data_IF_017616690461
#
_entry.id   IF_017616690461
#
_cell.length_a   1.000
_cell.length_b   1.000
_cell.length_c   1.000
_cell.angle_alpha   90.00
_cell.angle_beta   90.00
_cell.angle_gamma   90.00
#
_symmetry.space_group_name_H-M   'P 1'
#
loop_
_entity.id
_entity.type
_entity.pdbx_description
1 polymer ?
#
# COMPACT_ATOMS: atom_id res chain seq x y z
N UNK A 1 -8.65 10.92 -9.10
CA UNK A 1 -8.17 9.61 -9.05
C UNK A 1 -9.14 9.23 -10.35
N UNK A 2 -10.42 9.61 -10.41
CA UNK A 2 -11.20 8.63 -11.44
C UNK A 2 -11.54 7.04 -11.66
N UNK A 3 -10.64 6.29 -10.65
CA UNK A 3 -11.61 5.22 -10.55
C UNK A 3 -12.65 5.08 -9.56
N UNK A 4 -13.25 3.91 -10.52
CA UNK A 4 -14.50 3.73 -9.62
C UNK A 4 -15.12 1.99 -9.31
N UNK A 5 -16.31 1.90 -8.87
CA UNK A 5 -17.10 0.81 -8.59
C UNK A 5 -16.29 0.14 -7.34
N UNK A 6 -16.47 -1.09 -6.57
CA UNK A 6 -15.94 -1.96 -6.21
C UNK A 6 -14.34 -2.46 -6.22
N UNK A 7 -14.37 -2.15 -7.67
CA UNK A 7 -12.61 -2.84 -7.48
C UNK A 7 -11.72 -1.29 -8.12
N UNK A 8 -12.94 -0.22 -8.03
CA UNK A 8 -11.92 1.09 -8.19
C UNK A 8 -10.45 1.17 -7.66
N UNK A 9 -10.12 0.98 -6.14
CA UNK A 9 -8.94 0.74 -5.67
C UNK A 9 -8.12 -0.22 -5.82
N UNK A 10 -8.45 -1.37 -6.66
CA UNK A 10 -7.23 -2.32 -7.25
C UNK A 10 -6.81 -1.55 -8.60
N UNK A 11 -7.68 -0.92 -9.17
CA UNK A 11 -6.89 -0.21 -10.39
C UNK A 11 -6.23 0.70 -10.26
N UNK A 12 -6.59 1.47 -8.90
CA UNK A 12 -5.58 2.63 -8.54
C UNK A 12 -4.32 2.60 -8.59
N UNK A 13 -4.39 1.15 -7.33
CA UNK A 13 -3.19 0.72 -7.40
C UNK A 13 -2.17 0.14 -8.58
N UNK A 14 -2.99 -1.11 -9.56
CA UNK A 14 -2.52 -1.07 -10.68
C UNK A 14 -2.03 -0.28 -11.71
N UNK A 15 -2.64 1.11 -11.87
CA UNK A 15 -2.37 1.60 -12.31
C UNK A 15 -0.71 2.68 -11.82
N UNK A 16 -1.26 2.98 -10.47
CA UNK A 16 0.52 3.35 -9.69
C UNK A 16 1.82 2.88 -9.74
N UNK A 17 1.29 1.44 -9.66
CA UNK A 17 2.34 0.29 -10.07
C UNK A 17 2.67 0.35 -11.35
N UNK A 18 2.39 0.23 -12.24
CA UNK A 18 2.74 0.32 -13.77
C UNK A 18 3.44 1.76 -14.02
N UNK A 19 2.82 2.87 -13.72
CA UNK A 19 3.58 4.13 -13.79
C UNK A 19 5.35 3.87 -13.20
N UNK A 20 5.11 3.35 -11.91
CA UNK A 20 6.16 3.23 -11.68
C UNK A 20 7.44 2.62 -12.16
N UNK A 21 6.77 1.05 -12.62
CA UNK A 21 7.56 0.43 -13.50
C UNK A 21 7.71 0.66 -14.66
N UNK A 22 6.86 1.53 -15.25
CA UNK A 22 7.77 2.31 -16.63
C UNK A 22 8.51 3.42 -16.14
N UNK A 23 8.46 4.03 -15.34
CA UNK A 23 9.63 5.20 -15.03
C UNK A 23 10.78 4.57 -14.37
N UNK A 24 10.70 3.38 -13.85
CA UNK A 24 12.20 2.15 -13.80
C UNK A 24 12.35 1.51 -14.69
N UNK A 25 12.25 1.81 -16.23
CA UNK A 25 13.19 1.24 -17.49
C UNK A 25 12.04 0.13 -17.62
N UNK A 26 10.85 -0.77 -17.56
CA UNK A 26 10.39 -1.67 -17.29
C UNK A 26 11.07 -2.77 -16.91
N UNK A 27 11.62 -2.56 -15.84
CA UNK A 27 12.30 -3.55 -15.36
C UNK A 27 11.85 -4.10 -13.78
N UNK A 28 12.75 -4.69 -12.94
CA UNK A 28 12.23 -4.33 -11.92
C UNK A 28 12.96 -3.69 -11.07
N UNK A 29 13.74 -3.02 -11.06
CA UNK A 29 14.63 -1.40 -10.89
C UNK A 29 13.03 -0.86 -10.00
N UNK A 30 13.11 -0.11 -8.77
CA UNK A 30 12.02 0.77 -8.30
C UNK A 30 12.98 2.24 -9.03
N UNK A 31 11.43 3.04 -9.24
CA UNK A 31 11.87 4.33 -8.79
C UNK A 31 12.17 5.17 -7.75
N UNK A 32 13.15 6.34 -7.21
CA UNK A 32 13.61 6.50 -6.08
C UNK A 32 14.19 8.18 -6.44
N UNK A 33 14.23 8.79 -5.08
CA UNK A 33 14.31 9.89 -5.21
C UNK A 33 15.17 10.65 -3.87
N UNK A 34 16.34 11.31 -3.23
CA UNK A 34 16.88 11.64 -2.45
C UNK A 34 15.22 12.06 -1.51
N UNK A 35 15.31 12.35 -0.58
CA UNK A 35 14.11 12.69 0.69
C UNK A 35 14.26 13.97 0.44
N UNK A 36 15.31 15.21 0.57
CA UNK A 36 15.49 16.38 0.30
C UNK A 36 15.02 16.87 -0.54
N UNK A 37 15.32 15.92 -2.07
CA UNK A 37 15.50 16.31 -3.52
C UNK A 37 13.87 16.60 -3.70
N UNK A 38 13.00 15.55 -3.31
CA UNK A 38 11.85 15.48 -3.12
C UNK A 38 11.04 16.43 -2.53
N UNK A 39 11.18 16.94 -1.20
CA UNK A 39 10.80 18.17 -0.67
C UNK A 39 11.35 19.64 -0.96
N UNK A 40 11.77 19.60 -1.96
CA UNK A 40 12.38 21.12 -2.68
C UNK A 40 11.39 21.52 -3.20
N UNK A 41 10.76 22.66 -2.71
CA UNK A 41 10.11 23.72 -3.77
C UNK A 41 8.38 22.72 -3.35
N UNK A 42 8.11 22.98 -4.33
CA UNK A 42 6.48 21.96 -5.04
C UNK A 42 6.39 21.54 -5.53
N UNK A 43 7.35 21.16 -6.44
CA UNK A 43 7.38 20.30 -7.71
C UNK A 43 8.46 18.98 -7.46
N UNK A 44 9.63 19.17 -6.37
CA UNK A 44 10.65 18.51 -6.43
C UNK A 44 11.58 18.65 -7.57
N UNK A 45 12.04 18.20 -7.41
CA UNK A 45 13.63 17.82 -8.32
C UNK A 45 14.55 16.38 -8.53
N UNK A 46 14.32 15.77 -9.58
CA UNK A 46 15.60 14.94 -9.75
C UNK A 46 16.68 14.70 -9.18
N UNK A 47 17.06 13.42 -8.41
CA UNK A 47 18.21 13.61 -8.10
C UNK A 47 19.47 12.82 -8.36
N UNK A 48 20.46 14.04 -8.37
CA UNK A 48 21.77 13.77 -9.03
C UNK A 48 22.29 12.23 -9.75
N UNK A 49 22.51 11.83 -8.33
CA UNK A 49 22.99 10.76 -7.72
C UNK A 49 22.07 9.69 -6.31
N UNK A 50 22.17 8.66 -6.57
CA UNK A 50 21.48 7.80 -5.13
C UNK A 50 22.68 6.92 -4.11
N UNK A 51 22.60 7.28 -3.22
CA UNK A 51 22.98 6.09 -2.58
C UNK A 51 22.56 5.11 -2.42
N UNK A 52 23.69 3.68 -1.88
CA UNK A 52 23.37 2.36 -1.77
C UNK A 52 21.60 2.11 -1.08
N UNK A 53 21.34 1.09 -1.40
CA UNK A 53 20.26 0.65 -0.80
C UNK A 53 20.08 -0.70 -0.54
N UNK A 54 19.14 -1.24 -0.01
CA UNK A 54 18.90 -2.38 0.54
C UNK A 54 17.59 -2.85 -0.53
N UNK A 55 17.22 -2.47 -1.52
CA UNK A 55 15.99 -2.85 -2.78
C UNK A 55 17.57 -3.49 -3.44
N UNK A 56 17.31 -5.18 -3.76
CA UNK A 56 18.55 -5.41 -4.49
C UNK A 56 18.52 -5.68 -5.71
N UNK A 57 17.25 -5.51 -6.38
CA UNK A 57 17.52 -4.98 -8.08
C UNK A 57 17.50 -3.67 -8.28
N UNK A 58 17.93 -2.70 -7.26
CA UNK A 58 18.52 -1.54 -7.63
C UNK A 58 17.45 -0.21 -8.10
N UNK A 59 17.79 1.09 -8.43
CA UNK A 59 16.71 1.88 -8.15
C UNK A 59 17.22 2.91 -9.12
N UNK A 60 16.25 3.46 -9.65
CA UNK A 60 16.30 4.22 -10.54
C UNK A 60 16.11 5.70 -10.11
N UNK A 61 16.65 6.70 -10.37
CA UNK A 61 16.13 8.07 -10.16
C UNK A 61 15.29 8.53 -10.85
N UNK A 62 14.39 9.47 -10.12
CA UNK A 62 12.97 9.98 -11.10
C UNK A 62 12.85 11.57 -10.40
N UNK A 63 11.68 12.13 -10.43
CA UNK A 63 11.02 12.82 -9.81
C UNK A 63 9.52 12.05 -9.39
N UNK A 64 9.77 11.33 -7.97
CA UNK A 64 8.47 11.14 -7.78
C UNK A 64 7.25 12.41 -7.08
N UNK A 65 7.52 13.55 -7.38
CA UNK A 65 6.41 14.60 -7.28
C UNK A 65 5.47 14.61 -8.67
N UNK A 66 6.19 14.31 -9.38
CA UNK A 66 5.49 14.31 -11.08
C UNK A 66 4.93 12.87 -11.32
N UNK A 67 5.89 11.57 -10.90
CA UNK A 67 5.59 10.19 -10.41
C UNK A 67 3.80 9.89 -10.16
N UNK A 68 4.02 10.02 -9.13
CA UNK A 68 3.04 9.98 -8.06
C UNK A 68 1.59 11.11 -8.21
N UNK A 69 0.36 10.68 -8.07
CA UNK A 69 -0.90 11.97 -7.80
C UNK A 69 -0.65 12.42 -7.15
N UNK A 70 -0.88 13.79 -6.95
CA UNK A 70 -0.65 14.87 -6.39
C UNK A 70 -1.00 14.47 -4.67
N UNK A 71 -2.48 14.23 -4.96
CA UNK A 71 -3.44 13.88 -3.04
C UNK A 71 -1.81 13.00 -2.66
N UNK A 72 -1.47 12.08 -3.25
CA UNK A 72 0.02 11.14 -3.03
C UNK A 72 0.82 11.71 -2.19
N UNK A 73 1.43 12.85 -2.95
CA UNK A 73 2.53 13.09 -3.31
C UNK A 73 2.79 14.13 -1.95
N UNK A 74 1.49 15.20 -1.78
CA UNK A 74 1.72 16.07 -0.93
C UNK A 74 1.39 15.68 0.04
N UNK A 75 0.33 14.71 0.82
CA UNK A 75 0.13 14.19 1.81
C UNK A 75 2.03 14.01 2.24
N UNK A 76 2.43 13.06 1.56
CA UNK A 76 3.70 12.50 1.76
C UNK A 76 4.60 13.56 1.90
N UNK A 77 4.66 14.70 1.07
CA UNK A 77 5.73 15.86 1.57
C UNK A 77 5.41 16.43 3.07
N UNK A 78 4.12 16.66 3.36
CA UNK A 78 3.59 16.89 4.62
C UNK A 78 3.96 16.26 5.93
N UNK A 79 3.65 14.96 5.55
CA UNK A 79 3.99 14.02 6.67
C UNK A 79 5.73 13.77 7.01
N UNK A 80 6.41 13.98 5.95
CA UNK A 80 7.69 14.33 6.04
C UNK A 80 8.61 15.60 6.71
N UNK A 81 7.61 16.68 5.90
CA UNK A 81 8.49 18.11 6.92
C UNK A 81 7.88 17.69 8.49
N UNK A 82 6.70 16.83 8.68
CA UNK A 82 6.43 17.18 10.11
C UNK A 82 7.45 16.09 11.06
N UNK A 83 7.72 15.04 9.85
CA UNK A 83 8.35 14.40 10.80
C UNK A 83 10.05 15.36 10.94
N UNK A 84 10.54 15.64 9.78
CA UNK A 84 11.73 16.16 10.08
C UNK A 84 12.12 17.61 11.18
N UNK A 85 10.65 17.66 11.87
CA UNK A 85 10.19 18.87 12.79
C UNK A 85 10.85 18.42 14.46
N UNK A 86 10.28 17.08 13.99
CA UNK A 86 10.02 16.25 15.68
C UNK A 86 11.38 15.17 15.80
N UNK A 87 12.13 14.85 14.55
CA UNK A 87 13.08 13.58 14.55
C UNK A 87 14.27 14.34 13.33
N UNK A 88 15.34 15.33 14.00
CA UNK A 88 15.55 16.15 12.88
C UNK A 88 17.01 15.29 12.10
N UNK A 89 17.38 13.98 12.83
CA UNK A 89 18.24 13.09 12.07
C UNK A 89 17.04 12.09 10.89
N UNK A 90 16.09 12.23 10.93
CA UNK A 90 15.33 11.83 9.92
C UNK A 90 15.35 12.54 8.44
N UNK A 91 15.73 13.72 8.46
CA UNK A 91 16.52 14.72 7.22
C UNK A 91 17.41 14.32 7.15
N UNK A 92 18.10 13.13 6.65
CA UNK A 92 19.63 13.26 6.20
C UNK A 92 19.82 12.92 4.72
N UNK A 93 20.73 13.60 4.30
CA UNK A 93 21.42 13.68 3.00
C UNK A 93 21.15 12.46 2.10
N UNK A 94 21.93 11.18 3.15
CA UNK A 94 21.50 10.07 2.26
C UNK A 94 20.23 9.66 2.48
N UNK A 95 19.25 9.68 3.08
CA UNK A 95 18.01 9.35 3.16
C UNK A 95 17.20 9.79 1.55
N UNK A 96 16.67 8.30 1.03
CA UNK A 96 15.94 7.98 -0.12
C UNK A 96 14.62 7.69 -0.03
N UNK A 97 13.99 8.04 -0.65
CA UNK A 97 12.00 7.21 -1.19
C UNK A 97 12.39 6.78 -2.29
N UNK A 98 11.37 5.34 -1.89
CA UNK A 98 11.55 4.25 -2.83
C UNK A 98 10.11 4.42 -3.26
N UNK A 99 9.41 3.98 -4.86
CA UNK A 99 8.31 3.83 -4.61
C UNK A 99 7.92 2.75 -5.74
N UNK A 100 6.87 1.94 -5.79
CA UNK A 100 5.79 2.20 -4.56
C UNK A 100 5.75 1.29 -3.44
N UNK A 101 5.02 1.75 -2.40
CA UNK A 101 4.52 0.86 -1.80
C UNK A 101 3.42 0.65 -1.43
N UNK A 102 2.63 -0.21 -2.38
CA UNK A 102 1.05 -0.35 -3.06
C UNK A 102 0.00 -1.36 -2.26
N UNK A 103 0.73 -1.87 -1.12
CA UNK A 103 -0.13 -2.94 -0.93
C UNK A 103 0.06 -3.43 0.88
N UNK A 104 -0.46 -2.25 1.13
CA UNK A 104 -0.42 -2.19 2.78
C UNK A 104 -1.79 -2.56 3.43
N UNK A 105 -2.86 -2.77 2.76
CA UNK A 105 -3.92 -3.27 2.89
C UNK A 105 -4.83 -3.57 1.99
N UNK A 106 -5.81 -4.71 1.81
CA UNK A 106 -6.57 -4.55 0.78
C UNK A 106 -7.53 -3.62 0.25
N UNK A 107 -7.49 -3.60 -0.83
CA UNK A 107 -8.13 -2.54 -1.68
C UNK A 107 -9.68 -2.53 -1.84
N UNK A 108 -10.14 -4.38 -1.61
CA UNK A 108 -11.56 -4.18 -1.50
C UNK A 108 -11.69 -5.00 -0.11
N UNK A 109 -13.31 -5.54 0.33
CA UNK A 109 -13.68 -5.33 1.21
C UNK A 109 -14.60 -6.24 0.91
N UNK A 110 -14.39 -7.83 1.50
CA UNK A 110 -15.37 -9.14 0.63
C UNK A 110 -16.54 -8.69 1.77
N UNK A 111 -18.05 -8.85 1.39
CA UNK A 111 -18.65 -8.71 2.64
C UNK A 111 -19.44 -9.89 3.37
N UNK A 112 -19.31 -9.49 4.49
CA UNK A 112 -19.90 -10.54 5.31
C UNK A 112 -20.81 -10.18 6.98
N UNK A 113 -21.03 -11.05 7.02
CA UNK A 113 -22.55 -11.03 8.49
C UNK A 113 -21.29 -10.70 9.77
N UNK A 114 -22.29 -9.82 10.68
CA UNK A 114 -21.46 -9.54 12.11
C UNK A 114 -21.15 -10.77 12.81
N UNK A 115 -22.32 -11.54 12.68
CA UNK A 115 -22.11 -12.51 14.12
C UNK A 115 -21.69 -13.99 13.10
N UNK A 116 -22.60 -14.51 12.09
CA UNK A 116 -22.38 -15.73 10.97
C UNK A 116 -20.91 -15.70 10.61
N UNK A 117 -20.43 -14.14 10.24
CA UNK A 117 -19.33 -14.30 9.50
C UNK A 117 -19.30 -14.72 7.90
N UNK A 118 -20.45 -15.32 7.64
CA UNK A 118 -21.01 -15.60 6.40
C UNK A 118 -20.82 -14.08 5.43
N UNK A 119 -20.91 -14.80 3.94
CA UNK A 119 -21.08 -13.80 3.01
C UNK A 119 -22.76 -13.75 3.25
N UNK A 120 -23.92 -12.53 2.72
CA UNK A 120 -25.21 -12.21 2.67
C UNK A 120 -25.67 -13.28 1.98
N UNK A 121 -24.83 -13.25 0.80
CA UNK A 121 -25.76 -13.71 -0.77
C UNK A 121 -25.30 -15.18 -1.06
N UNK A 122 -24.38 -15.51 -0.41
CA UNK A 122 -23.42 -16.54 -0.97
C UNK A 122 -22.92 -17.39 0.28
N UNK A 123 -24.21 -19.21 0.41
CA UNK A 123 -24.21 -19.58 1.09
C UNK A 123 -22.72 -20.51 1.48
N UNK A 124 -22.21 -20.68 2.52
CA UNK A 124 -20.67 -21.53 2.84
C UNK A 124 -19.71 -20.47 2.64
N UNK A 125 -19.61 -19.36 1.71
CA UNK A 125 -18.48 -18.33 1.72
C UNK A 125 -18.50 -17.85 3.06
N UNK A 126 -17.16 -17.99 3.56
CA UNK A 126 -16.81 -16.70 4.99
C UNK A 126 -15.32 -15.92 4.58
N UNK A 127 -15.45 -14.87 4.01
CA UNK A 127 -14.19 -13.97 3.55
C UNK A 127 -13.35 -13.84 4.78
N UNK A 128 -12.15 -13.98 5.18
CA UNK A 128 -11.61 -13.81 6.19
C UNK A 128 -10.26 -13.12 6.26
N UNK A 129 -9.38 -12.45 6.97
CA UNK A 129 -8.14 -11.91 6.90
C UNK A 129 -7.66 -11.14 5.98
N UNK A 130 -6.67 -10.33 5.70
CA UNK A 130 -6.45 -9.41 4.88
C UNK A 130 -6.86 -9.14 3.47
N UNK A 131 -7.21 -10.42 2.42
CA UNK A 131 -7.48 -10.26 1.77
C UNK A 131 -9.10 -10.61 1.66
N UNK A 132 -9.80 -10.45 2.66
CA UNK A 132 -11.14 -10.35 2.94
C UNK A 132 -11.64 -8.67 3.38
N UNK A 133 -10.34 -8.24 3.81
CA UNK A 133 -10.56 -6.61 4.25
C UNK A 133 -11.18 -6.79 6.23
N UNK A 134 -10.58 -8.00 6.59
CA UNK A 134 -10.97 -8.07 7.94
C UNK A 134 -9.55 -8.18 8.71
N UNK A 135 -8.24 -8.26 8.48
CA UNK A 135 -7.15 -7.70 9.12
C UNK A 135 -6.25 -7.11 8.36
N UNK A 136 -4.98 -6.64 8.86
CA UNK A 136 -4.22 -6.10 8.55
C UNK A 136 -2.60 -6.13 9.07
N UNK A 137 -2.36 -7.21 9.34
CA UNK A 137 -1.21 -8.22 9.64
C UNK A 137 -1.18 -9.57 10.40
N UNK A 138 -0.57 -10.15 10.41
CA UNK A 138 -0.10 -11.49 10.81
C UNK A 138 -1.04 -11.90 11.92
N UNK A 139 -0.70 -11.44 13.23
CA UNK A 139 -1.31 -11.72 14.11
C UNK A 139 -2.92 -11.29 14.31
N UNK A 140 -3.33 -9.98 13.52
CA UNK A 140 -5.34 -9.66 13.33
C UNK A 140 -5.46 -10.71 12.18
N UNK A 141 -4.65 -11.61 11.17
CA UNK A 141 -5.13 -12.38 9.99
C UNK A 141 -5.58 -13.79 11.00
N UNK A 142 -4.52 -13.97 11.48
CA UNK A 142 -4.73 -15.29 12.49
C UNK A 142 -6.46 -15.51 13.24
N UNK A 143 -5.98 -13.82 14.21
CA UNK A 143 -7.20 -14.45 15.33
C UNK A 143 -8.51 -14.29 14.64
N UNK A 144 -8.80 -13.42 13.03
CA UNK A 144 -9.79 -13.46 12.35
C UNK A 144 -10.23 -15.06 11.95
N UNK A 145 -8.85 -15.84 11.28
CA UNK A 145 -9.05 -16.93 11.08
C UNK A 145 -9.94 -18.06 11.89
N UNK A 146 -9.41 -17.68 13.23
CA UNK A 146 -9.59 -18.77 13.92
C UNK A 146 -11.79 -18.23 14.10
N UNK A 147 -11.63 -17.08 14.36
CA UNK A 147 -13.04 -16.49 14.79
C UNK A 147 -14.22 -17.72 13.40
N UNK A 148 -13.43 -17.82 11.93
CA UNK A 148 -14.04 -17.62 11.16
C UNK A 148 -14.29 -19.29 11.00
N UNK A 149 -13.26 -19.91 11.53
CA UNK A 149 -12.78 -21.50 11.95
C UNK A 149 -14.47 -21.89 12.53
N UNK A 150 -13.79 -21.08 13.67
CA UNK A 150 -15.35 -21.46 14.60
C UNK A 150 -16.90 -21.27 14.54
N UNK A 151 -17.00 -20.07 13.29
CA UNK A 151 -18.64 -20.07 12.41
C UNK A 151 -18.59 -20.78 11.66
N UNK A 152 -17.90 -21.63 11.17
CA UNK A 152 -17.94 -22.77 10.04
C UNK A 152 -17.82 -24.05 11.00
N UNK A 153 -17.60 -24.19 12.15
CA UNK A 153 -17.63 -25.04 12.74
C UNK A 153 -19.46 -25.67 12.89
N UNK A 154 -19.94 -24.24 13.79
CA UNK A 154 -21.45 -23.90 14.59
C UNK A 154 -22.03 -24.20 13.50
N UNK A 155 -21.81 -23.37 12.09
CA UNK A 155 -22.86 -23.90 11.19
C UNK A 155 -23.48 -25.23 10.82
N UNK A 156 -22.01 -25.89 10.74
CA UNK A 156 -21.87 -27.33 10.17
C UNK A 156 -22.80 -28.83 10.91
N UNK A 157 -22.99 -28.26 12.39
CA UNK A 157 -23.91 -28.78 13.69
C UNK A 157 -25.14 -28.38 13.23
N UNK A 158 -25.79 -27.39 12.80
CA UNK A 158 -26.82 -26.84 12.77
C UNK A 158 -27.64 -27.73 11.49
N UNK A 159 -26.90 -28.39 10.61
CA UNK A 159 -27.20 -29.08 9.08
C UNK A 159 -26.62 -30.24 9.17
N UNK A 160 -27.32 -30.95 10.10
CA UNK A 160 -27.15 -32.65 9.99
C UNK A 160 -27.37 -33.12 9.01
#
# INVERSE_FOLDING_TARGET
LGFKGQLGGLAFQRDVERTCWEAAGKSQRAPAQRLLDFLTGDSGRVSKDLPPCSYVPGVVSVNLRELLPDVISDALAAGLRTFGKRMPRFMDRDAILIAPESRTSSPVRIPRDRESLMHPDVAGLYPCGEGGGYAGGILSAALDGMRVADAVHATQKSHP
#
